data_IF_455544859897
#
_entry.id   IF_455544859897
#
_cell.length_a   1.000
_cell.length_b   1.000
_cell.length_c   1.000
_cell.angle_alpha   90.00
_cell.angle_beta   90.00
_cell.angle_gamma   90.00
#
_symmetry.space_group_name_H-M   'P 1'
#
loop_
_entity.id
_entity.type
_entity.pdbx_description
1 polymer ?
#
# COMPACT_ATOMS: atom_id res chain seq x y z
N UNK A 1 7.41 18.97 8.46
CA UNK A 1 6.46 18.52 9.49
C UNK A 1 6.52 17.00 9.73
N UNK A 2 6.11 16.45 10.61
CA UNK A 2 6.49 14.92 10.60
C UNK A 2 4.75 14.15 9.61
N UNK A 3 5.25 13.57 8.91
CA UNK A 3 3.88 12.82 8.12
C UNK A 3 3.41 12.04 9.08
N UNK A 4 2.00 11.99 9.38
CA UNK A 4 1.30 11.19 10.21
C UNK A 4 0.75 9.74 9.27
N UNK A 5 1.01 8.94 9.50
CA UNK A 5 0.47 7.86 8.74
C UNK A 5 -0.72 6.94 9.46
N UNK A 6 -1.84 7.01 8.83
CA UNK A 6 -2.91 5.81 8.92
C UNK A 6 -2.77 4.05 9.11
N UNK A 7 -1.60 3.55 9.23
CA UNK A 7 -0.92 2.60 9.21
C UNK A 7 0.17 2.75 9.07
N UNK A 8 0.60 1.64 10.42
CA UNK A 8 2.23 1.46 10.50
C UNK A 8 2.89 0.90 9.31
N UNK A 9 4.22 0.94 9.39
CA UNK A 9 4.86 -0.07 8.58
C UNK A 9 5.01 -1.74 9.30
N UNK A 10 4.83 -1.71 10.21
CA UNK A 10 4.62 -3.14 10.80
C UNK A 10 3.44 -4.15 10.66
N UNK A 11 2.08 -2.90 10.92
CA UNK A 11 1.07 -3.64 10.43
C UNK A 11 1.17 -3.83 8.82
N UNK A 12 1.39 -3.44 7.99
CA UNK A 12 1.87 -3.67 6.80
C UNK A 12 2.86 -4.72 6.55
N UNK A 13 4.01 -5.06 7.03
CA UNK A 13 4.50 -6.49 7.23
C UNK A 13 4.29 -7.37 8.07
N UNK A 14 3.21 -7.07 8.82
CA UNK A 14 2.15 -8.17 9.22
C UNK A 14 1.20 -8.96 8.71
N UNK A 15 0.42 -7.71 7.71
CA UNK A 15 -0.92 -8.43 7.09
C UNK A 15 -0.53 -8.03 5.55
N UNK A 16 0.72 -8.12 4.95
CA UNK A 16 1.27 -8.01 3.43
C UNK A 16 1.93 -9.66 3.48
N UNK A 17 1.51 -10.39 2.28
CA UNK A 17 2.90 -11.36 2.27
C UNK A 17 4.18 -10.98 0.95
N UNK A 18 4.63 -10.11 1.88
CA UNK A 18 5.72 -9.86 1.31
C UNK A 18 7.57 -9.88 2.76
N UNK A 19 8.57 -9.68 2.18
CA UNK A 19 9.84 -10.27 2.81
C UNK A 19 9.82 -9.00 4.00
N UNK A 20 9.98 -9.60 4.97
CA UNK A 20 10.42 -9.21 6.45
C UNK A 20 11.58 -8.00 6.16
N UNK A 21 12.31 -8.44 5.45
CA UNK A 21 13.53 -7.11 5.23
C UNK A 21 13.39 -6.37 4.09
N UNK A 22 12.16 -5.71 3.62
CA UNK A 22 11.86 -4.70 2.85
C UNK A 22 11.99 -3.32 3.98
N UNK A 23 13.20 -2.34 3.17
CA UNK A 23 13.23 -1.31 3.55
C UNK A 23 12.17 -0.57 4.20
N UNK A 24 11.93 -0.34 5.41
CA UNK A 24 11.05 0.30 6.27
C UNK A 24 10.84 1.78 5.75
N UNK A 25 11.90 2.30 5.29
CA UNK A 25 11.58 3.94 4.09
C UNK A 25 10.81 3.85 3.08
N UNK A 26 11.07 2.42 2.20
CA UNK A 26 10.64 2.38 1.06
C UNK A 26 8.56 1.75 1.28
N UNK A 27 8.66 1.45 2.10
CA UNK A 27 6.97 1.24 3.05
C UNK A 27 6.58 2.30 3.54
N UNK A 28 7.37 3.44 4.02
CA UNK A 28 6.42 4.75 4.39
C UNK A 28 6.29 5.47 2.89
N UNK A 29 7.43 5.33 2.59
CA UNK A 29 6.90 6.36 1.27
C UNK A 29 6.02 6.02 0.46
N UNK A 30 5.78 4.79 -0.06
CA UNK A 30 4.45 4.17 -0.61
C UNK A 30 3.39 4.15 0.54
N UNK A 31 2.85 4.30 1.69
CA UNK A 31 1.88 4.50 2.80
C UNK A 31 1.78 6.13 2.30
N UNK A 32 2.33 6.73 2.45
CA UNK A 32 2.28 8.27 1.85
C UNK A 32 1.63 8.16 0.53
N UNK A 33 1.98 7.60 -0.59
CA UNK A 33 1.90 7.86 -1.90
C UNK A 33 -0.01 7.24 -1.83
N UNK A 34 0.12 6.22 -1.00
CA UNK A 34 -1.55 5.63 -1.06
C UNK A 34 -2.68 6.46 -0.31
N UNK A 35 -1.85 6.94 0.22
CA UNK A 35 -2.52 8.34 1.66
C UNK A 35 -2.94 9.32 0.71
N UNK A 36 -2.05 9.94 0.02
CA UNK A 36 -2.20 11.20 -0.28
C UNK A 36 -3.13 10.83 -1.82
N UNK A 37 -2.89 9.79 -2.57
CA UNK A 37 -3.46 9.47 -4.41
C UNK A 37 -4.97 8.76 -4.16
N UNK A 38 -4.74 8.04 -3.09
CA UNK A 38 -6.15 6.75 -3.30
C UNK A 38 -7.10 7.44 -2.05
N UNK A 39 -6.97 7.40 -0.44
CA UNK A 39 -7.11 7.74 0.35
C UNK A 39 -8.00 9.17 0.69
N UNK A 40 -7.22 10.30 -0.05
CA UNK A 40 -7.33 11.65 -0.11
C UNK A 40 -8.71 11.64 -1.06
N UNK A 41 -8.61 10.70 -2.21
CA UNK A 41 -9.50 11.58 -3.09
C UNK A 41 -10.82 10.00 -3.10
N UNK A 42 -11.00 9.43 -2.35
CA UNK A 42 -12.01 8.83 -1.66
C UNK A 42 -12.69 9.51 -0.79
N UNK A 43 -12.19 9.85 0.42
CA UNK A 43 -12.71 10.68 1.28
C UNK A 43 -12.76 12.27 0.71
N UNK A 44 -12.28 12.67 0.04
CA UNK A 44 -12.13 14.19 -0.13
C UNK A 44 -11.19 15.09 1.28
N UNK A 45 -10.57 16.31 0.30
CA UNK A 45 -9.99 16.64 1.55
C UNK A 45 -9.87 17.15 2.65
N UNK A 46 -11.04 17.61 3.10
CA UNK A 46 -11.57 17.74 4.53
C UNK A 46 -11.63 16.98 5.22
N UNK A 47 -11.80 16.06 4.91
CA UNK A 47 -12.31 14.55 5.84
C UNK A 47 -10.78 13.74 5.72
N UNK A 48 -10.41 13.74 4.88
CA UNK A 48 -8.55 13.16 4.91
C UNK A 48 -7.76 14.33 5.88
N UNK A 49 -8.06 15.22 6.03
CA UNK A 49 -7.25 16.37 6.98
C UNK A 49 -7.50 15.62 8.39
N UNK A 50 -9.05 16.08 8.83
CA UNK A 50 -9.63 15.47 9.57
C UNK A 50 -9.24 13.63 10.20
N UNK A 51 -8.80 13.11 9.34
CA UNK A 51 -8.45 12.14 9.50
C UNK A 51 -6.97 11.83 10.27
N UNK A 52 -6.12 12.61 9.48
CA UNK A 52 -4.87 12.99 10.13
C UNK A 52 -4.90 13.19 11.47
N UNK A 53 -5.91 14.33 11.54
CA UNK A 53 -5.82 14.68 13.09
C UNK A 53 -5.76 13.97 14.24
N UNK A 54 -5.08 14.42 15.64
CA UNK A 54 -5.08 13.20 16.67
C UNK A 54 -5.61 13.40 17.39
N UNK A 55 -7.53 13.75 17.57
CA UNK A 55 -8.59 14.27 18.15
C UNK A 55 -9.80 13.07 17.13
N UNK A 56 -9.38 12.29 16.80
CA UNK A 56 -10.72 11.73 16.34
C UNK A 56 -11.78 11.05 17.34
N UNK A 57 -12.84 10.99 16.78
CA UNK A 57 -14.44 10.68 17.66
C UNK A 57 -14.72 9.25 16.98
N UNK A 58 -15.52 8.08 18.01
CA UNK A 58 -14.94 7.02 17.61
C UNK A 58 -15.71 6.46 16.56
N UNK A 59 -16.18 7.32 15.60
CA UNK A 59 -17.02 6.80 14.55
C UNK A 59 -15.60 7.06 13.73
N UNK A 60 -14.86 8.22 13.61
CA UNK A 60 -13.77 8.40 12.88
C UNK A 60 -12.73 7.27 12.76
N UNK A 61 -12.49 6.85 14.49
CA UNK A 61 -11.58 5.32 14.33
C UNK A 61 -12.31 4.10 13.72
N UNK A 62 -13.39 4.06 14.21
CA UNK A 62 -13.96 2.98 13.36
C UNK A 62 -13.85 3.01 11.61
N UNK A 63 -14.31 4.17 11.11
CA UNK A 63 -13.77 4.79 9.77
C UNK A 63 -12.90 4.08 9.63
N UNK A 64 -11.43 4.73 10.22
CA UNK A 64 -9.93 4.52 9.75
C UNK A 64 -9.59 2.92 9.85
N UNK A 65 -9.64 2.01 11.37
CA UNK A 65 -9.15 0.64 11.24
C UNK A 65 -10.23 -0.10 10.63
N UNK A 66 -11.42 0.39 10.60
CA UNK A 66 -12.69 -1.17 9.72
C UNK A 66 -12.45 -1.11 8.06
N UNK A 67 -12.25 0.11 7.54
CA UNK A 67 -12.23 0.10 5.96
C UNK A 67 -10.85 0.98 5.76
N UNK A 68 -10.65 1.98 6.36
CA UNK A 68 -9.40 2.64 5.03
C UNK A 68 -8.02 1.89 5.67
N UNK A 69 -7.95 1.06 6.92
CA UNK A 69 -6.58 0.86 7.17
C UNK A 69 -6.74 -0.64 6.20
N UNK A 70 -7.52 -1.61 5.75
CA UNK A 70 -7.19 -2.76 5.27
C UNK A 70 -7.44 -2.18 3.47
N UNK A 71 -7.70 -0.76 2.84
CA UNK A 71 -7.32 -0.42 1.87
C UNK A 71 -5.83 -0.02 1.56
N UNK A 72 -5.61 0.59 2.43
CA UNK A 72 -3.90 1.47 2.21
C UNK A 72 -3.66 -0.36 2.33
N UNK A 73 -3.27 -0.90 3.10
CA UNK A 73 -2.54 -2.19 3.41
C UNK A 73 -2.60 -3.02 1.32
N UNK A 74 -3.49 -2.91 1.41
CA UNK A 74 -3.96 -3.40 0.06
C UNK A 74 -2.84 -3.19 -0.94
N UNK A 75 -2.96 -1.31 -1.12
CA UNK A 75 -3.12 -0.71 -2.21
C UNK A 75 -1.32 -0.88 -1.74
N UNK A 76 -0.93 -0.58 -1.15
CA UNK A 76 0.75 -0.84 -0.20
C UNK A 76 1.23 -2.36 -1.06
N UNK A 77 0.64 -3.22 -0.41
CA UNK A 77 1.04 -4.31 -1.21
C UNK A 77 0.91 -4.13 -2.76
N UNK A 78 -0.26 -3.56 -3.48
CA UNK A 78 -0.11 -4.04 -5.35
C UNK A 78 1.05 -3.29 -5.49
N UNK A 79 1.58 -2.17 -4.87
CA UNK A 79 2.94 -1.06 -5.55
C UNK A 79 3.75 -1.19 -4.73
N UNK A 80 4.13 -2.24 -3.77
CA UNK A 80 5.51 -2.73 -3.47
C UNK A 80 5.65 -4.17 -4.39
N UNK A 81 4.55 -4.54 -5.10
CA UNK A 81 4.50 -6.10 -5.53
C UNK A 81 5.04 -5.03 -7.54
N UNK A 82 4.63 -3.99 -7.68
CA UNK A 82 4.98 -3.30 -9.09
C UNK A 82 6.92 -3.20 -8.81
N UNK A 83 7.11 -2.67 -7.21
CA UNK A 83 8.57 -1.84 -7.12
C UNK A 83 9.51 -3.08 -6.70
N UNK A 84 9.10 -4.35 -6.44
CA UNK A 84 9.53 -5.75 -6.07
C UNK A 84 10.10 -6.10 -7.29
N UNK A 85 9.28 -6.02 -8.41
CA UNK A 85 9.53 -6.62 -10.09
C UNK A 85 10.48 -5.67 -10.67
N UNK A 86 10.51 -4.61 -10.35
CA UNK A 86 11.24 -3.47 -10.99
C UNK A 86 12.30 -2.79 -10.39
N UNK A 87 13.33 -2.67 -10.15
CA UNK A 87 14.08 -2.09 -9.68
C UNK A 87 14.82 -1.01 -10.79
N UNK A 88 14.78 0.08 -10.63
CA UNK A 88 15.11 1.24 -10.97
C UNK A 88 16.14 1.74 -10.52
N UNK A 89 17.34 2.16 -10.94
CA UNK A 89 18.75 2.40 -10.32
C UNK A 89 19.64 3.22 -10.60
N UNK A 90 20.80 3.82 -10.28
CA UNK A 90 21.53 4.80 -11.22
C UNK A 90 22.47 4.44 -12.78
N UNK A 91 22.39 3.07 -12.96
CA UNK A 91 23.23 2.54 -13.85
C UNK A 91 21.95 1.79 -15.19
N UNK A 92 20.60 2.08 -14.48
CA UNK A 92 19.58 1.93 -15.71
C UNK A 92 18.26 1.40 -14.86
N UNK A 93 17.25 1.06 -15.85
CA UNK A 93 16.29 0.30 -15.00
C UNK A 93 16.42 -1.04 -15.29
N UNK A 94 16.70 -2.05 -13.91
CA UNK A 94 17.14 -3.55 -14.28
C UNK A 94 15.91 -3.94 -13.77
N UNK A 95 15.11 -4.76 -14.24
CA UNK A 95 14.75 -5.77 -14.13
C UNK A 95 15.25 -6.75 -13.05
N UNK A 96 14.73 -6.74 -11.79
CA UNK A 96 14.95 -7.45 -10.62
C UNK A 96 15.55 -9.11 -11.12
N UNK A 97 16.81 -9.03 -11.65
CA UNK A 97 17.21 -10.44 -12.34
C UNK A 97 18.89 -10.83 -12.26
N UNK A 98 19.21 -11.77 -10.54
CA UNK A 98 20.21 -12.41 -10.64
C UNK A 98 20.02 -13.74 -11.16
N UNK A 99 18.74 -13.73 -11.96
CA UNK A 99 18.22 -14.99 -12.88
C UNK A 99 17.23 -14.39 -13.82
N UNK A 100 16.97 -14.67 -15.01
CA UNK A 100 16.20 -14.08 -15.71
C UNK A 100 14.45 -14.90 -15.23
N UNK A 101 13.32 -14.26 -14.84
CA UNK A 101 12.18 -14.94 -14.51
C UNK A 101 11.56 -15.60 -15.65
N UNK A 102 11.35 -16.90 -15.65
CA UNK A 102 10.27 -17.07 -16.56
C UNK A 102 9.18 -16.91 -16.96
N UNK A 103 8.77 -17.20 -18.14
CA UNK A 103 6.96 -16.22 -18.31
C UNK A 103 6.21 -16.77 -17.54
N UNK A 104 6.30 -17.55 -16.78
CA UNK A 104 5.80 -18.69 -15.05
C UNK A 104 5.88 -17.70 -13.93
N UNK A 105 6.75 -17.19 -13.70
CA UNK A 105 6.82 -16.55 -12.42
C UNK A 105 6.40 -15.14 -12.73
N UNK A 106 6.04 -14.56 -13.81
CA UNK A 106 5.77 -13.16 -14.23
C UNK A 106 3.92 -13.45 -14.62
N UNK A 107 3.73 -14.64 -14.72
CA UNK A 107 1.97 -14.73 -14.71
C UNK A 107 1.94 -14.78 -13.18
N UNK A 108 2.45 -15.86 -12.41
CA UNK A 108 2.00 -15.68 -11.23
C UNK A 108 2.23 -14.41 -10.87
N UNK A 109 3.04 -13.43 -10.71
CA UNK A 109 3.09 -11.97 -10.09
C UNK A 109 1.89 -11.27 -10.70
N UNK A 110 1.38 -11.62 -11.98
CA UNK A 110 0.27 -10.95 -12.29
C UNK A 110 -1.15 -11.15 -11.80
N UNK A 111 -1.17 -12.99 -11.62
CA UNK A 111 -2.38 -13.30 -10.98
C UNK A 111 -2.28 -12.98 -9.13
N UNK A 112 -0.97 -12.90 -8.46
CA UNK A 112 -1.38 -11.92 -7.10
C UNK A 112 -1.58 -11.10 -7.20
N UNK A 113 -1.27 -9.88 -8.35
CA UNK A 113 -1.62 -8.44 -8.61
C UNK A 113 -2.89 -8.11 -8.97
N UNK A 114 -3.39 -9.17 -9.31
CA UNK A 114 -5.11 -9.33 -9.71
C UNK A 114 -5.81 -9.45 -8.54
N UNK A 115 -5.99 -10.64 -7.73
CA UNK A 115 -6.08 -11.56 -6.50
C UNK A 115 -6.15 -9.94 -5.44
N UNK A 116 -5.00 -9.26 -5.17
CA UNK A 116 -4.95 -7.94 -4.12
C UNK A 116 -5.39 -7.11 -4.30
N UNK A 117 -5.86 -6.61 -5.71
CA UNK A 117 -6.59 -5.45 -6.49
C UNK A 117 -7.89 -5.98 -5.90
N UNK A 118 -8.49 -7.02 -6.59
CA UNK A 118 -10.07 -7.22 -6.16
C UNK A 118 -10.32 -7.41 -4.82
N UNK A 119 -9.50 -7.77 -3.41
CA UNK A 119 -9.44 -7.55 -2.47
C UNK A 119 -9.73 -6.40 -1.79
N UNK A 120 -8.71 -5.17 -2.05
CA UNK A 120 -8.96 -3.76 -2.49
C UNK A 120 -9.94 -3.25 -2.69
N UNK A 121 -10.44 -3.36 -3.52
CA UNK A 121 -12.07 -2.66 -4.59
C UNK A 121 -13.08 -3.53 -3.56
N UNK A 122 -13.18 -4.58 -3.28
CA UNK A 122 -13.94 -5.14 -2.03
C UNK A 122 -14.56 -4.18 -1.23
N UNK A 123 -12.97 -3.69 -0.45
CA UNK A 123 -12.94 -2.76 0.38
C UNK A 123 -13.46 -1.02 0.37
N UNK A 124 -13.34 -0.87 -0.84
CA UNK A 124 -13.67 0.43 -1.31
C UNK A 124 -14.98 0.54 -1.49
N UNK A 125 -15.59 -0.50 -2.10
CA UNK A 125 -16.99 -0.75 -1.91
C UNK A 125 -17.82 -0.78 -1.23
N UNK A 126 -17.54 -0.95 0.50
CA UNK A 126 -17.82 -0.99 1.46
C UNK A 126 -17.51 0.51 2.21
N UNK A 127 -17.14 1.55 1.64
CA UNK A 127 -16.89 2.72 2.28
C UNK A 127 -18.40 3.65 1.94
#
# INVERSE_FOLDING_TARGET
MSNIYLVSVEDVKNRCVIDENISDKIIKNIIQDVQDTIIENILGTSLFEKMLSNNLTTNYKTLGKKYLQPIIIKEVELRLLDELAIKISNNGVTQNNGTNYSNAELKAVINKKKSVQEVSDNYKLKL
#
